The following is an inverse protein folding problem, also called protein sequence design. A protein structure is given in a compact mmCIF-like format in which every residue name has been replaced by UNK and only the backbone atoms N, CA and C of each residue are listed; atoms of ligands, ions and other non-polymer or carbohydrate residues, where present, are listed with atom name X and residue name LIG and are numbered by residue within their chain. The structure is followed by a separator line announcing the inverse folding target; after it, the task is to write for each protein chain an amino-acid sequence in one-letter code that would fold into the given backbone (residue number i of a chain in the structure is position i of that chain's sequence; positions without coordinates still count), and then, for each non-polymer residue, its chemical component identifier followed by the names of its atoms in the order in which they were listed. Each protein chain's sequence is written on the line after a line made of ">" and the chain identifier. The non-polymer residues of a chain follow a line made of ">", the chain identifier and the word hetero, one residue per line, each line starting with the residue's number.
data_IF_417046887126
#
_entry.id   IF_417046887126
#
_cell.length_a   1.000
_cell.length_b   1.000
_cell.length_c   1.000
_cell.angle_alpha   90.00
_cell.angle_beta   90.00
_cell.angle_gamma   90.00
#
_symmetry.space_group_name_H-M   'P 1'
#
loop_
_entity.id
_entity.type
_entity.pdbx_description
1 polymer ?
#
# COMPACT_ATOMS: atom_id res chain seq x y z
N UNK A 1 19.83 3.66 1.22
CA UNK A 1 19.81 2.71 1.52
C UNK A 1 18.63 2.03 1.20
N UNK A 2 19.17 0.71 0.72
CA UNK A 2 18.16 -0.09 0.50
C UNK A 2 17.25 -0.93 1.50
N UNK A 3 16.20 -0.75 1.75
CA UNK A 3 15.25 -0.94 3.16
C UNK A 3 15.58 -2.53 2.80
N UNK A 4 15.98 -2.98 4.32
CA UNK A 4 16.35 -4.39 4.15
C UNK A 4 15.11 -4.77 4.74
N UNK A 5 14.96 -5.50 3.10
CA UNK A 5 13.65 -6.23 2.91
C UNK A 5 13.11 -7.51 3.69
N UNK A 6 14.09 -7.59 4.65
CA UNK A 6 14.14 -9.12 5.95
C UNK A 6 13.44 -8.07 6.90
N UNK A 7 13.07 -6.95 6.63
CA UNK A 7 11.96 -6.25 7.87
C UNK A 7 10.43 -5.78 7.54
N UNK A 8 10.33 -5.84 5.91
CA UNK A 8 9.41 -6.03 5.77
C UNK A 8 8.26 -7.33 5.21
N UNK A 9 6.96 -7.35 5.83
CA UNK A 9 6.52 -8.60 5.43
C UNK A 9 5.78 -8.39 4.46
N UNK A 10 5.88 -9.50 3.29
CA UNK A 10 5.37 -9.98 1.75
C UNK A 10 3.91 -9.87 2.38
N UNK A 11 3.01 -8.97 2.71
CA UNK A 11 1.51 -9.10 3.02
C UNK A 11 0.61 -8.69 2.24
N UNK A 12 0.20 -9.09 1.50
CA UNK A 12 -1.01 -8.80 -0.19
C UNK A 12 -2.20 -8.23 0.73
N UNK A 13 -2.80 -7.75 -0.37
CA UNK A 13 -4.47 -7.20 -0.20
C UNK A 13 -4.94 -7.36 -1.56
N UNK A 14 -6.15 -7.89 -1.15
CA UNK A 14 -7.21 -7.89 -2.40
C UNK A 14 -7.90 -6.29 -3.03
N UNK A 15 -8.34 -6.93 -3.89
CA UNK A 15 -9.06 -5.60 -4.33
C UNK A 15 -10.25 -5.03 -3.65
N UNK A 16 -11.09 -5.69 -3.05
CA UNK A 16 -12.05 -5.38 -1.93
C UNK A 16 -11.47 -4.32 -1.43
N UNK A 17 -9.83 -4.99 -0.51
CA UNK A 17 -9.08 -4.14 0.38
C UNK A 17 -9.19 -2.86 -0.01
N UNK A 18 -8.28 -2.67 -1.53
CA UNK A 18 -7.61 -1.68 -1.97
C UNK A 18 -8.97 -0.84 -1.51
N UNK A 19 -10.44 -0.76 -2.42
CA UNK A 19 -11.47 0.04 -2.28
C UNK A 19 -11.85 0.46 -0.94
N UNK A 20 -12.13 -0.33 -0.17
CA UNK A 20 -11.89 0.09 1.29
C UNK A 20 -10.87 0.77 1.92
N UNK A 21 -9.68 0.94 1.59
CA UNK A 21 -8.65 1.35 2.38
C UNK A 21 -8.58 2.69 1.40
N UNK A 22 -8.88 2.67 0.44
CA UNK A 22 -8.36 4.16 -0.45
C UNK A 22 -9.64 4.69 -0.34
N UNK A 23 -11.03 3.92 -0.46
CA UNK A 23 -12.65 4.70 -0.99
C UNK A 23 -12.31 5.26 -2.01
N UNK A 24 -12.39 3.76 -3.01
CA UNK A 24 -12.08 3.90 -4.69
C UNK A 24 -13.70 3.95 -4.80
N UNK A 25 -13.70 5.22 -5.49
CA UNK A 25 -15.30 5.28 -6.36
C UNK A 25 -14.99 4.29 -7.71
N UNK A 26 -16.18 3.98 -8.12
CA UNK A 26 -16.08 3.34 -9.74
C UNK A 26 -15.39 4.35 -10.70
N UNK A 27 -15.39 5.93 -10.62
CA UNK A 27 -14.57 6.92 -11.35
C UNK A 27 -12.88 6.80 -10.69
N UNK A 28 -13.25 6.46 -9.44
CA UNK A 28 -11.09 6.33 -9.28
C UNK A 28 -10.85 5.02 -9.93
N UNK A 29 -11.21 3.93 -10.19
CA UNK A 29 -11.10 2.56 -10.37
C UNK A 29 -11.37 2.72 -11.96
N UNK A 30 -11.19 3.66 -12.67
CA UNK A 30 -11.52 3.84 -14.23
C UNK A 30 -9.88 4.86 -14.70
N UNK A 31 -9.02 5.50 -13.89
CA UNK A 31 -8.26 6.14 -13.78
C UNK A 31 -6.66 5.56 -14.20
N UNK A 32 -6.02 5.87 -14.61
CA UNK A 32 -4.69 5.31 -14.57
C UNK A 32 -3.91 5.37 -13.34
N UNK A 33 -3.98 3.81 -12.46
CA UNK A 33 -3.61 3.65 -11.09
C UNK A 33 -2.15 3.27 -11.25
N UNK A 34 -1.12 4.23 -10.33
CA UNK A 34 0.07 3.52 -10.08
C UNK A 34 0.24 3.43 -8.49
N UNK A 35 0.18 1.97 -7.90
CA UNK A 35 0.47 1.37 -6.94
C UNK A 35 1.64 0.95 -6.68
N UNK A 36 2.32 1.49 -5.25
CA UNK A 36 3.32 1.74 -4.86
C UNK A 36 3.76 0.87 -3.32
N UNK A 37 4.65 -0.09 -3.58
CA UNK A 37 4.49 -1.30 -2.20
C UNK A 37 3.83 -1.94 -1.85
N UNK A 38 3.02 -2.77 -3.26
CA UNK A 38 2.30 -3.77 -2.89
C UNK A 38 2.33 -4.83 -2.68
N UNK A 39 3.54 -4.87 -2.36
CA UNK A 39 4.43 -6.95 -1.98
C UNK A 39 3.24 -7.53 -3.29
N UNK A 40 3.18 -8.86 -2.63
CA UNK A 40 1.95 -9.90 -3.11
C UNK A 40 0.48 -9.30 -3.01
N UNK A 41 -0.03 -8.46 -3.46
CA UNK A 41 -1.32 -8.02 -3.43
C UNK A 41 -1.86 -8.60 -4.93
N UNK A 42 -3.48 -9.16 -4.33
CA UNK A 42 -4.09 -9.54 -5.33
C UNK A 42 -4.73 -8.30 -6.34
N UNK A 43 -4.68 -7.17 -5.77
CA UNK A 43 -5.23 -5.52 -6.07
C UNK A 43 -5.35 -5.41 -7.83
N UNK A 44 -4.22 -5.93 -8.43
CA UNK A 44 -3.57 -5.63 -9.95
C UNK A 44 -4.19 -6.58 -10.38
N UNK A 45 -4.08 -7.97 -10.03
CA UNK A 45 -4.65 -9.22 -10.62
C UNK A 45 -6.03 -9.33 -10.84
N UNK A 46 -6.82 -8.77 -9.89
CA UNK A 46 -8.38 -8.70 -9.52
C UNK A 46 -8.68 -7.61 -10.54
N UNK A 47 -8.31 -6.02 -10.31
CA UNK A 47 -8.61 -5.22 -11.08
C UNK A 47 -8.08 -5.63 -12.61
N UNK A 48 -7.35 -6.19 -13.15
CA UNK A 48 -6.71 -6.03 -14.50
C UNK A 48 -7.91 -6.96 -15.08
N UNK A 49 -8.72 -8.44 -14.67
CA UNK A 49 -9.80 -8.97 -14.85
C UNK A 49 -11.00 -8.34 -14.68
N UNK A 50 -11.02 -7.24 -14.28
CA UNK A 50 -12.47 -5.96 -14.28
C UNK A 50 -11.94 -5.19 -15.82
N UNK A 51 -10.76 -4.78 -16.27
CA UNK A 51 -10.27 -4.10 -17.10
C UNK A 51 -9.62 -3.00 -16.51
N UNK A 52 -9.61 -2.65 -15.01
CA UNK A 52 -8.83 -1.49 -14.49
C UNK A 52 -7.48 -1.37 -15.39
N UNK A 53 -6.74 0.27 -15.84
CA UNK A 53 -5.23 -0.05 -15.57
C UNK A 53 -4.58 0.80 -14.49
N UNK A 54 -3.89 -0.90 -14.06
CA UNK A 54 -3.02 -0.70 -12.70
C UNK A 54 -1.64 -1.42 -12.99
N UNK A 55 -0.70 -0.27 -12.66
CA UNK A 55 0.62 -0.49 -12.53
C UNK A 55 1.29 -0.36 -11.14
N UNK A 56 1.59 -1.90 -10.58
CA UNK A 56 2.11 -2.44 -9.11
C UNK A 56 3.98 -1.95 -9.41
N UNK A 57 4.11 -1.16 -8.59
CA UNK A 57 5.32 -1.40 -8.15
C UNK A 57 6.27 -1.72 -7.07
N UNK A 58 7.02 -2.62 -6.86
CA UNK A 58 7.75 -3.09 -5.74
C UNK A 58 9.46 -3.46 -5.75
N UNK A 59 9.91 -3.49 -4.36
CA UNK A 59 11.20 -3.86 -4.82
C UNK A 59 11.23 -5.28 -4.96
N UNK A 60 9.88 -5.64 -4.21
CA UNK A 60 10.22 -7.30 -4.14
C UNK A 60 9.98 -8.05 -5.27
N UNK A 61 9.53 -7.53 -6.04
CA UNK A 61 9.15 -7.72 -7.97
C UNK A 61 10.63 -8.37 -8.34
N UNK A 62 11.98 -8.36 -8.11
CA UNK A 62 12.95 -8.77 -8.36
C UNK A 62 12.71 -10.33 -7.98
N UNK A 63 12.12 -11.15 -7.42
CA UNK A 63 12.08 -11.88 -7.37
C UNK A 63 10.78 -13.33 -8.05
N UNK A 64 11.05 -14.17 -8.21
CA UNK A 64 9.97 -15.02 -8.70
C UNK A 64 8.77 -15.03 -7.98
N UNK A 65 7.26 -15.63 -8.13
CA UNK A 65 6.53 -15.94 -7.28
C UNK A 65 6.76 -17.18 -6.43
N UNK A 66 7.33 -18.12 -6.61
CA UNK A 66 7.81 -19.22 -5.69
C UNK A 66 8.21 -18.67 -4.70
N UNK A 67 9.37 -17.59 -4.70
CA UNK A 67 10.02 -17.52 -3.75
C UNK A 67 9.36 -16.30 -3.07
N UNK A 68 8.65 -15.52 -3.76
CA UNK A 68 7.68 -14.66 -3.10
C UNK A 68 6.65 -15.53 -2.14
N UNK A 69 6.00 -16.34 -2.63
CA UNK A 69 4.87 -17.19 -1.98
C UNK A 69 5.78 -18.09 -0.70
N UNK A 70 6.72 -18.41 -1.04
CA UNK A 70 7.97 -19.22 -0.01
C UNK A 70 7.92 -18.15 1.29
N UNK A 71 8.48 -17.06 1.15
CA UNK A 71 8.42 -16.23 1.97
C UNK A 71 7.59 -15.93 2.95
N UNK A 72 6.20 -15.76 2.36
CA UNK A 72 4.88 -15.21 2.85
C UNK A 72 4.58 -16.56 3.90
N UNK A 73 4.45 -17.69 3.39
CA UNK A 73 4.12 -18.82 4.19
C UNK A 73 5.42 -19.54 5.13
N UNK A 74 6.30 -18.64 5.12
CA UNK A 74 8.02 -18.72 6.43
C UNK A 74 7.41 -18.00 7.49
N UNK A 75 6.49 -16.48 6.81
CA UNK A 75 6.13 -15.66 7.82
C UNK A 75 4.70 -15.42 8.67
N UNK A 76 3.62 -15.57 7.79
CA UNK A 76 2.38 -15.99 8.09
C UNK A 76 1.98 -16.35 9.74
N UNK A 77 2.33 -17.39 9.95
CA UNK A 77 2.08 -18.04 11.21
C UNK A 77 2.42 -17.65 12.11
N UNK A 78 3.79 -16.62 12.55
CA UNK A 78 4.44 -15.75 12.92
C UNK A 78 3.39 -14.96 13.27
N UNK A 79 3.13 -14.25 12.33
CA UNK A 79 2.13 -13.02 12.31
C UNK A 79 0.96 -13.31 13.05
N UNK A 80 0.53 -14.31 13.00
CA UNK A 80 -1.10 -15.05 13.49
C UNK A 80 -0.52 -14.90 14.67
N UNK A 81 -0.23 -15.54 14.63
CA UNK A 81 0.26 -15.60 16.90
C UNK A 81 0.29 -14.75 17.50
N UNK A 82 0.85 -13.50 16.74
CA UNK A 82 1.24 -12.01 17.58
C UNK A 82 0.04 -11.37 17.72
N UNK A 83 -0.94 -11.89 16.42
CA UNK A 83 -1.99 -10.77 16.34
C UNK A 83 -3.23 -11.43 17.23
N UNK A 84 -3.18 -12.88 17.80
CA UNK A 84 -3.85 -13.29 18.83
C UNK A 84 -3.37 -13.47 19.95
N UNK A 85 -2.37 -13.20 20.10
CA UNK A 85 -1.54 -12.70 21.27
C UNK A 85 -1.64 -11.20 22.23
N UNK A 86 -2.41 -10.33 20.92
CA UNK A 86 -2.36 -8.48 21.16
C UNK A 86 -4.01 -8.66 20.68
N UNK A 87 -5.03 -9.25 21.34
CA UNK A 87 -6.41 -9.49 20.54
C UNK A 87 -7.23 -7.68 20.92
N UNK A 88 -6.29 -6.95 22.56
CA UNK A 88 -6.73 -5.32 21.96
C UNK A 88 -6.47 -4.82 20.94
N UNK A 89 -5.07 -4.95 20.17
CA UNK A 89 -4.95 -3.89 19.28
C UNK A 89 -5.56 -4.07 17.63
N UNK A 90 -6.47 -4.90 17.42
CA UNK A 90 -7.40 -5.42 16.52
C UNK A 90 -8.86 -5.90 16.33
N UNK A 91 -9.68 -5.12 15.66
CA UNK A 91 -10.63 -4.90 14.64
C UNK A 91 -11.24 -6.10 13.81
N UNK A 92 -12.43 -6.75 13.69
CA UNK A 92 -12.86 -7.73 13.23
C UNK A 92 -13.81 -7.91 12.49
N UNK A 93 -14.26 -6.12 12.37
CA UNK A 93 -15.82 -5.98 11.75
C UNK A 93 -15.26 -6.25 10.01
N UNK A 94 -14.00 -6.45 9.69
CA UNK A 94 -13.58 -6.58 8.16
C UNK A 94 -13.51 -8.38 8.05
N UNK A 95 -12.85 -8.75 8.72
CA UNK A 95 -11.86 -9.81 8.31
C UNK A 95 -12.51 -11.19 9.59
N UNK A 96 -13.13 -10.70 10.57
CA UNK A 96 -13.99 -11.62 11.69
C UNK A 96 -13.43 -12.37 12.63
N UNK A 97 -11.89 -12.80 12.32
CA UNK A 97 -11.21 -13.16 13.21
C UNK A 97 -10.04 -13.42 12.98
N UNK A 98 -8.90 -13.66 13.41
CA UNK A 98 -7.41 -14.06 12.92
C UNK A 98 -7.41 -14.68 11.97
N UNK A 99 -8.13 -16.21 12.15
CA UNK A 99 -7.95 -17.40 11.01
C UNK A 99 -8.80 -16.80 9.76
N UNK A 100 -9.73 -15.79 9.98
CA UNK A 100 -10.46 -14.66 8.80
C UNK A 100 -9.40 -14.04 7.89
N UNK A 101 -8.42 -13.21 8.88
CA UNK A 101 -7.55 -12.50 8.02
C UNK A 101 -6.26 -13.02 7.19
N UNK A 102 -6.29 -14.44 8.13
CA UNK A 102 -5.32 -15.57 7.40
C UNK A 102 -5.67 -15.78 6.15
N UNK A 103 -6.73 -16.25 5.95
CA UNK A 103 -7.65 -16.40 5.08
C UNK A 103 -7.39 -15.93 3.75
N UNK A 104 -7.65 -14.65 4.20
CA UNK A 104 -7.80 -13.70 2.77
C UNK A 104 -5.80 -13.11 2.73
N UNK A 105 -5.39 -13.44 3.11
CA UNK A 105 -3.93 -13.03 3.01
C UNK A 105 -3.31 -14.16 2.43
N UNK A 106 -3.61 -15.51 2.34
CA UNK A 106 -3.56 -16.56 1.74
C UNK A 106 -4.03 -16.40 0.33
N UNK A 107 -5.19 -15.94 0.65
CA UNK A 107 -6.15 -15.64 -1.05
C UNK A 107 -5.35 -14.43 -1.91
N UNK A 108 -5.18 -13.68 -1.46
CA UNK A 108 -4.90 -12.83 -2.21
C UNK A 108 -3.24 -12.98 -2.35
N UNK A 109 -2.47 -13.72 -1.96
CA UNK A 109 -0.84 -14.06 -2.03
C UNK A 109 -1.30 -15.39 -3.60
N UNK A 110 -1.86 -16.33 -2.93
CA UNK A 110 -2.62 -17.05 -4.39
C UNK A 110 -2.90 -16.66 -5.38
N UNK A 111 -3.62 -15.85 -5.59
CA UNK A 111 -4.17 -14.45 -6.50
C UNK A 111 -3.29 -14.13 -7.20
N UNK A 112 -2.44 -13.20 -6.23
CA UNK A 112 -0.80 -12.80 -7.46
C UNK A 112 -0.08 -13.66 -7.53
N UNK A 113 0.11 -15.04 -7.26
CA UNK A 113 1.28 -15.36 -7.49
C UNK A 113 1.08 -16.17 -9.42
N UNK A 114 -0.70 -16.54 -8.67
CA UNK A 114 -1.04 -17.02 -10.29
C UNK A 114 -0.97 -15.88 -12.12
N UNK A 115 -1.06 -14.93 -10.89
CA UNK A 115 -0.88 -13.66 -12.33
C UNK A 115 0.21 -13.15 -12.25
N UNK A 116 0.97 -13.44 -11.60
CA UNK A 116 2.21 -12.06 -11.25
C UNK A 116 3.46 -12.66 -12.90
N UNK A 117 3.93 -13.41 -13.38
CA UNK A 117 4.51 -13.58 -14.19
C UNK A 117 4.30 -13.49 -15.26
N UNK A 118 2.89 -13.47 -16.01
CA UNK A 118 2.20 -13.20 -16.74
C UNK A 118 1.82 -11.51 -17.01
N UNK A 119 1.60 -11.21 -15.61
CA UNK A 119 1.56 -9.44 -15.46
C UNK A 119 2.45 -9.23 -15.94
N UNK A 120 3.88 -9.59 -15.23
CA UNK A 120 5.74 -9.00 -15.10
C UNK A 120 5.99 -8.94 -17.02
N UNK A 121 5.57 -10.32 -17.31
CA UNK A 121 5.79 -9.76 -18.30
C UNK A 121 4.60 -8.74 -19.43
N UNK A 122 3.56 -8.75 -19.45
CA UNK A 122 2.81 -7.93 -19.56
C UNK A 122 3.42 -6.23 -18.99
N UNK A 123 4.12 -5.66 -18.60
CA UNK A 123 4.39 -4.67 -17.86
C UNK A 123 3.38 -4.53 -16.61
N UNK A 124 2.29 -4.93 -15.93
CA UNK A 124 1.57 -4.42 -14.70
C UNK A 124 2.34 -4.56 -13.57
N UNK A 125 3.20 -5.61 -13.18
CA UNK A 125 4.49 -5.87 -12.29
C UNK A 125 6.01 -5.59 -12.81
N UNK A 126 6.78 -4.38 -11.92
CA UNK A 126 7.55 -3.69 -12.05
C UNK A 126 8.57 -3.56 -11.13
N UNK A 127 9.65 -3.77 -11.23
CA UNK A 127 11.03 -3.45 -10.28
C UNK A 127 10.98 -2.05 -10.15
N UNK A 128 10.52 -1.61 -8.69
CA UNK A 128 10.93 0.01 -8.70
C UNK A 128 10.91 0.48 -6.92
N UNK A 129 11.45 1.28 -6.26
CA UNK A 129 11.10 1.56 -5.22
C UNK A 129 11.50 3.03 -4.68
N UNK A 130 10.73 4.06 -3.76
CA UNK A 130 10.69 4.82 -3.30
C UNK A 130 12.16 5.96 -2.52
N UNK A 131 12.84 6.75 -2.53
CA UNK A 131 12.15 7.67 -3.28
C UNK A 131 12.15 8.24 -4.75
N UNK A 132 12.65 6.81 -5.80
CA UNK A 132 12.67 7.50 -7.03
C UNK A 132 12.66 6.42 -7.94
N UNK A 133 11.20 7.24 -9.05
CA UNK A 133 10.44 6.56 -10.03
C UNK A 133 10.68 6.43 -11.41
N UNK A 134 11.15 6.03 -11.88
CA UNK A 134 11.01 6.01 -13.51
C UNK A 134 10.36 6.61 -14.44
N UNK A 135 9.12 7.02 -14.00
CA UNK A 135 7.54 7.47 -14.41
C UNK A 135 8.15 9.16 -14.96
N UNK A 136 7.75 9.73 -15.65
CA UNK A 136 7.47 10.82 -16.09
C UNK A 136 6.41 12.30 -15.46
N UNK A 137 6.39 13.07 -15.56
CA UNK A 137 5.10 14.21 -14.48
C UNK A 137 4.05 13.68 -14.96
N UNK A 138 3.01 13.94 -13.97
CA UNK A 138 1.93 13.29 -14.65
C UNK A 138 1.38 12.30 -15.25
N UNK A 139 2.55 11.42 -15.23
CA UNK A 139 1.91 9.85 -15.98
C UNK A 139 0.91 9.14 -15.84
N UNK A 140 0.55 8.95 -14.36
CA UNK A 140 -0.63 7.94 -13.81
C UNK A 140 -1.73 9.46 -13.01
N UNK A 141 -3.03 9.04 -13.18
CA UNK A 141 -4.33 10.17 -12.22
C UNK A 141 -3.69 9.67 -10.65
N UNK A 142 -4.07 8.02 -10.58
CA UNK A 142 -4.14 8.17 -9.01
C UNK A 142 -2.84 7.43 -8.44
N UNK A 143 -2.16 7.99 -7.69
CA UNK A 143 -0.96 7.30 -6.85
C UNK A 143 -1.42 6.45 -5.38
N UNK A 144 -1.72 4.94 -5.32
CA UNK A 144 -1.64 4.59 -4.19
C UNK A 144 -0.44 4.00 -3.23
N UNK A 145 -0.49 4.23 -1.73
CA UNK A 145 0.68 3.49 -1.40
C UNK A 145 0.12 3.07 -0.20
N UNK A 146 -0.19 1.51 0.50
CA UNK A 146 -0.75 1.02 1.23
C UNK A 146 0.19 0.78 2.31
N UNK A 147 -0.05 -0.43 3.13
CA UNK A 147 0.45 -0.67 4.56
C UNK A 147 2.60 -0.57 3.90
N UNK A 148 3.13 0.76 4.27
CA UNK A 148 4.41 0.74 3.69
C UNK A 148 5.01 2.21 4.19
N UNK A 149 4.74 3.45 4.32
CA UNK A 149 5.08 4.75 4.50
C UNK A 149 5.11 4.66 6.00
N UNK A 150 4.29 5.22 6.53
CA UNK A 150 3.78 5.59 7.54
C UNK A 150 3.74 4.16 8.63
N UNK A 151 3.67 3.51 7.79
CA UNK A 151 3.68 2.09 9.25
C UNK A 151 4.98 1.58 9.70
N UNK A 152 5.77 2.23 9.01
CA UNK A 152 7.19 1.48 9.52
C UNK A 152 7.64 3.39 9.50
N UNK A 153 7.54 3.67 10.18
CA UNK A 153 7.70 4.69 10.66
C UNK A 153 9.17 4.78 11.45
N UNK A 154 9.17 4.19 12.44
CA UNK A 154 10.31 3.59 13.22
C UNK A 154 11.90 3.08 12.34
N UNK A 155 11.61 2.47 10.93
CA UNK A 155 12.36 2.54 9.79
C UNK A 155 12.97 3.78 9.11
N UNK A 156 11.92 4.14 8.64
CA UNK A 156 11.89 5.44 7.31
C UNK A 156 12.43 6.77 8.16
N UNK A 157 12.72 7.29 8.22
CA UNK A 157 13.14 8.93 8.36
C UNK A 157 12.13 9.70 7.85
N UNK A 158 11.69 11.14 8.29
CA UNK A 158 11.31 12.07 7.86
C UNK A 158 11.22 12.31 6.91
N UNK A 159 13.02 12.53 6.14
CA UNK A 159 12.89 12.87 4.47
C UNK A 159 12.93 11.99 3.95
N UNK A 160 12.75 10.27 3.91
CA UNK A 160 12.31 9.37 3.24
C UNK A 160 11.09 9.76 2.80
N UNK A 161 10.86 9.77 3.94
CA UNK A 161 8.66 9.89 3.97
C UNK A 161 7.87 11.58 2.74
N UNK A 162 9.19 12.34 3.10
CA UNK A 162 9.05 13.36 2.23
C UNK A 162 8.97 13.66 1.14
N UNK A 163 10.93 12.79 0.59
CA UNK A 163 11.36 12.79 -0.53
C UNK A 163 10.07 11.52 -1.72
N UNK A 164 9.49 10.74 -0.67
CA UNK A 164 8.73 9.79 -1.16
C UNK A 164 7.44 9.78 -1.84
N UNK A 165 6.76 11.14 -1.07
CA UNK A 165 5.58 11.54 -1.46
C UNK A 165 5.66 12.25 -2.19
N UNK A 166 6.80 13.65 -2.03
CA UNK A 166 7.32 14.35 -3.38
C UNK A 166 7.00 13.76 -4.64
N UNK A 167 8.01 12.46 -4.99
CA UNK A 167 8.17 11.92 -6.20
C UNK A 167 6.60 11.02 -6.42
N UNK A 168 5.82 10.10 -5.53
CA UNK A 168 4.46 10.17 -5.85
C UNK A 168 3.68 10.97 -6.66
N UNK A 169 3.54 12.30 -5.77
CA UNK A 169 3.50 13.70 -6.11
C UNK A 169 3.57 14.32 -7.79
N UNK A 170 5.06 13.78 -7.96
CA UNK A 170 5.52 14.12 -9.71
C UNK A 170 5.00 13.78 -10.50
N UNK A 171 4.54 12.11 -10.02
CA UNK A 171 4.46 11.04 -11.27
C UNK A 171 2.80 10.96 -11.14
N UNK A 172 2.03 11.06 -10.50
CA UNK A 172 0.58 11.40 -10.42
C UNK A 172 -0.05 12.23 -9.72
N UNK A 173 -0.92 12.57 -10.28
CA UNK A 173 -2.17 13.80 -10.45
C UNK A 173 -2.79 13.87 -8.94
N UNK A 174 -3.08 12.71 -7.92
CA UNK A 174 -3.99 12.68 -6.77
C UNK A 174 -2.65 11.01 -6.10
N UNK A 175 -2.24 11.63 -4.75
CA UNK A 175 -1.69 10.63 -3.97
C UNK A 175 -2.50 10.15 -2.82
N UNK A 176 -3.09 9.06 -2.41
CA UNK A 176 -3.52 8.39 -1.42
C UNK A 176 -2.65 7.15 -0.95
N UNK A 177 -2.34 7.42 0.85
CA UNK A 177 -1.38 6.86 1.63
C UNK A 177 -2.19 6.37 2.75
N UNK A 178 -2.23 4.83 3.28
CA UNK A 178 -2.80 4.41 3.98
C UNK A 178 -2.10 3.25 4.49
N UNK A 179 -1.72 3.12 6.14
CA UNK A 179 -2.58 3.76 7.12
C UNK A 179 -1.77 5.26 7.65
N UNK A 180 -2.30 5.62 8.27
CA UNK A 180 -1.41 6.91 9.09
C UNK A 180 -0.95 6.54 10.45
N UNK A 181 -0.70 5.32 10.75
CA UNK A 181 -0.58 4.89 12.03
C UNK A 181 0.80 4.11 11.33
N UNK A 182 1.87 3.59 12.95
CA UNK A 182 2.51 3.30 13.11
C UNK A 182 2.00 1.56 13.65
N UNK A 183 2.86 0.70 13.46
CA UNK A 183 2.99 -1.00 14.16
C UNK A 183 2.87 -0.92 15.46
N UNK A 184 3.09 0.30 16.19
CA UNK A 184 2.46 0.66 17.24
C UNK A 184 1.36 1.14 17.28
N UNK A 185 0.43 0.99 16.46
CA UNK A 185 -1.34 1.72 16.83
C UNK A 185 -0.70 3.77 17.12
N UNK A 186 0.17 4.23 16.72
CA UNK A 186 0.63 5.33 17.12
C UNK A 186 0.88 6.23 15.94
N UNK A 187 0.10 7.34 16.38
CA UNK A 187 0.00 8.00 14.88
C UNK A 187 1.56 8.44 14.63
N UNK A 188 1.61 8.52 13.09
CA UNK A 188 2.91 8.65 12.71
C UNK A 188 3.82 10.08 12.97
N UNK A 189 4.72 10.16 13.89
CA UNK A 189 5.43 11.20 13.88
C UNK A 189 5.82 11.97 12.73
N UNK A 190 5.81 11.57 11.64
CA UNK A 190 5.93 12.56 10.23
C UNK A 190 4.91 12.97 9.68
N UNK A 191 4.08 12.91 9.94
CA UNK A 191 2.61 13.03 8.98
C UNK A 191 2.21 14.34 9.36
N UNK A 192 2.55 14.93 10.30
CA UNK A 192 2.03 16.48 11.01
C UNK A 192 2.73 17.32 9.98
N UNK A 193 4.37 17.23 10.30
CA UNK A 193 5.34 17.87 9.09
C UNK A 193 5.27 17.80 7.91
N UNK A 194 4.86 16.65 7.58
CA UNK A 194 4.70 16.48 6.09
C UNK A 194 3.53 17.35 5.65
N UNK A 195 2.42 16.94 6.24
CA UNK A 195 1.29 17.53 5.89
C UNK A 195 1.88 19.11 5.90
N UNK A 196 2.06 19.89 7.23
CA UNK A 196 2.50 21.33 6.73
C UNK A 196 3.17 21.67 5.85
N UNK A 197 4.43 20.63 5.58
CA UNK A 197 5.27 21.16 4.41
C UNK A 197 4.96 20.96 3.20
N UNK A 198 3.97 19.99 2.34
CA UNK A 198 3.42 19.83 1.42
C UNK A 198 2.13 21.53 1.54
N UNK A 199 1.21 21.68 2.52
CA UNK A 199 0.85 22.63 2.26
C UNK A 199 1.71 23.97 2.17
N UNK A 200 2.63 23.93 2.99
CA UNK A 200 3.42 25.11 2.02
C UNK A 200 3.74 25.22 1.16
N UNK A 201 3.50 23.93 0.25
CA UNK A 201 4.00 24.20 -1.63
C UNK A 201 2.93 23.79 -2.40
N UNK A 202 1.76 24.39 -1.67
CA UNK A 202 0.38 24.38 -2.42
C UNK A 202 -0.52 23.19 -2.90
N UNK A 203 -0.20 21.77 -1.94
CA UNK A 203 -1.04 21.09 -2.27
C UNK A 203 -2.00 21.03 -1.58
N UNK A 204 -2.87 20.36 -1.79
CA UNK A 204 -4.14 20.32 -0.88
C UNK A 204 -3.78 19.05 0.07
N UNK A 205 -3.93 18.66 1.49
CA UNK A 205 -4.23 17.35 2.31
C UNK A 205 -4.94 17.39 2.66
N UNK A 206 -5.61 16.13 3.02
CA UNK A 206 -7.07 15.38 3.34
C UNK A 206 -7.22 14.49 4.23
N UNK A 207 -7.40 13.90 5.53
CA UNK A 207 -7.17 13.15 6.15
C UNK A 207 -9.06 12.77 6.39
N UNK A 208 -8.99 11.23 5.41
CA UNK A 208 -10.06 10.83 5.40
C UNK A 208 -10.28 9.62 5.92
N UNK A 209 -11.76 9.48 7.05
CA UNK A 209 -11.71 8.50 7.22
C UNK A 209 -12.42 7.08 6.37
N UNK A 210 -11.73 5.66 6.61
CA UNK A 210 -12.19 5.10 5.75
C UNK A 210 -12.87 4.00 6.37
N UNK A 211 -13.34 2.48 5.47
CA UNK A 211 -14.08 1.52 5.65
C UNK A 211 -13.28 0.47 6.49
N UNK A 212 -12.24 0.35 5.88
CA UNK A 212 -11.30 -0.81 6.30
C UNK A 212 -10.71 -0.36 7.86
N UNK A 213 -10.60 -0.93 8.62
CA UNK A 213 -10.12 -0.86 9.65
C UNK A 213 -9.24 -2.26 10.16
N UNK A 214 -7.97 -2.57 10.52
CA UNK A 214 -7.40 -3.85 10.47
C UNK A 214 -7.07 -3.70 12.30
N UNK A 215 -6.11 -2.64 12.22
CA UNK A 215 -5.69 -2.05 13.30
C UNK A 215 -6.10 -0.95 13.63
N UNK A 216 -6.40 -1.11 15.71
CA UNK A 216 -7.55 -0.03 15.61
C UNK A 216 -6.89 1.06 15.87
N UNK A 217 -7.90 1.82 15.49
CA UNK A 217 -8.08 3.28 15.35
C UNK A 217 -7.20 3.68 13.65
N UNK A 218 -6.69 2.61 13.08
CA UNK A 218 -6.20 2.21 11.46
C UNK A 218 -6.71 2.78 10.61
N UNK A 219 -7.69 3.79 11.02
CA UNK A 219 -9.17 3.52 9.55
C UNK A 219 -8.92 5.14 9.17
N UNK A 220 -7.76 5.47 8.94
CA UNK A 220 -7.49 7.11 8.32
C UNK A 220 -6.31 6.82 6.81
N UNK A 221 -6.80 7.78 5.77
CA UNK A 221 -6.00 7.57 4.84
C UNK A 221 -5.67 9.02 4.66
N UNK A 222 -4.05 9.51 4.23
CA UNK A 222 -3.95 10.59 3.53
C UNK A 222 -4.34 10.95 2.40
N UNK A 223 -4.82 11.94 1.63
CA UNK A 223 -5.61 12.03 0.49
C UNK A 223 -4.65 13.46 0.10
N UNK A 224 -4.19 13.53 -1.21
CA UNK A 224 -3.26 14.44 -1.70
C UNK A 224 -3.60 15.08 -2.76
N UNK A 225 -3.56 16.46 -3.22
CA UNK A 225 -3.90 16.87 -4.50
C UNK A 225 -3.34 17.98 -4.87
N UNK A 226 -2.57 17.98 -6.04
CA UNK A 226 -2.40 19.55 -6.58
C UNK A 226 -3.28 20.58 -6.54
N UNK A 227 -3.01 21.59 -6.25
CA UNK A 227 -4.52 22.71 -6.10
C UNK A 227 -4.71 22.90 -7.59
N UNK A 228 -5.74 22.86 -8.40
CA UNK A 228 -6.10 23.54 -9.17
C UNK A 228 -5.29 24.93 -9.29
N UNK A 229 -4.45 25.25 -10.26
CA UNK A 229 -3.76 26.77 -10.71
C UNK A 229 -4.82 27.99 -10.89
#
# INVERSE_FOLDING_TARGET
>A
MAMQLESVVPFGRSLDEYIKIFDLTDGDLQKSILSVGDGPASFNAEGTKLGYQIKSIDPLYIFAADRIRNRFYQVVDNIIEQVERTPGDWMWTYHGSPNGLRKRREQATEIFCADYEDGKNQGRYEIGELPQLKYRDCEYELGLSSHFLFLYSDHLDRNFHLDSILEMLRVCQEVRIFPLLTLMLQRSPHLQVIIEHLEGKGYKCEIRKVEYELQRGGNEMLRITKNEA
#
